data_IF_244515332894
#
_entry.id   IF_244515332894
#
_cell.length_a   1.000
_cell.length_b   1.000
_cell.length_c   1.000
_cell.angle_alpha   90.00
_cell.angle_beta   90.00
_cell.angle_gamma   90.00
#
_symmetry.space_group_name_H-M   'P 1'
#
loop_
_entity.id
_entity.type
_entity.pdbx_description
1 polymer ?
#
# COMPACT_ATOMS: atom_id res chain seq x y z
N UNK A 1 55.98 3.11 -24.44
CA UNK A 1 56.61 1.91 -24.08
C UNK A 1 55.52 1.20 -23.99
N UNK A 2 55.70 0.15 -24.90
CA UNK A 2 55.00 -1.12 -24.99
C UNK A 2 55.18 -2.22 -24.16
N UNK A 3 54.65 -3.10 -23.70
CA UNK A 3 53.93 -4.68 -23.41
C UNK A 3 52.87 -4.26 -22.78
N UNK A 4 51.77 -5.11 -23.08
CA UNK A 4 51.68 -6.56 -23.56
C UNK A 4 51.53 -7.58 -22.98
N UNK A 5 50.88 -8.15 -22.36
CA UNK A 5 51.01 -9.71 -21.54
C UNK A 5 49.56 -10.12 -21.75
N UNK A 6 48.87 -11.21 -22.66
CA UNK A 6 48.28 -12.11 -22.40
C UNK A 6 48.51 -13.20 -21.92
N UNK A 7 47.14 -13.94 -21.70
CA UNK A 7 47.14 -15.38 -21.25
C UNK A 7 46.05 -15.83 -20.84
N UNK A 8 45.56 -17.37 -21.59
CA UNK A 8 45.12 -18.27 -21.83
C UNK A 8 43.98 -19.11 -20.04
N UNK A 9 42.78 -19.26 -20.79
CA UNK A 9 42.02 -20.41 -19.79
C UNK A 9 42.78 -21.54 -19.79
N UNK A 10 41.96 -22.23 -18.59
CA UNK A 10 41.97 -23.87 -19.14
C UNK A 10 40.03 -23.97 -18.82
N UNK A 11 39.07 -24.36 -19.94
CA UNK A 11 38.24 -24.90 -19.46
C UNK A 11 37.90 -26.81 -19.13
N UNK A 12 37.47 -26.86 -17.93
CA UNK A 12 37.92 -28.62 -17.71
C UNK A 12 35.92 -29.17 -18.87
N UNK A 13 36.20 -29.84 -19.45
CA UNK A 13 35.24 -30.97 -19.36
C UNK A 13 35.35 -32.33 -18.61
N UNK A 14 34.79 -32.83 -17.86
CA UNK A 14 35.17 -34.34 -18.10
C UNK A 14 33.51 -34.72 -18.25
N UNK A 15 33.27 -35.93 -18.83
CA UNK A 15 32.60 -36.61 -20.06
C UNK A 15 32.76 -38.22 -19.46
N UNK A 16 32.17 -39.50 -19.66
CA UNK A 16 32.21 -40.54 -19.28
C UNK A 16 32.39 -40.84 -18.11
N UNK A 17 31.50 -42.26 -17.37
CA UNK A 17 31.04 -43.42 -17.93
C UNK A 17 30.08 -44.33 -17.37
N UNK A 18 29.17 -44.48 -18.19
CA UNK A 18 28.17 -45.82 -17.83
C UNK A 18 28.58 -47.08 -18.03
N UNK A 19 28.46 -47.56 -16.95
CA UNK A 19 28.26 -49.58 -17.25
C UNK A 19 27.20 -49.70 -16.42
N UNK A 20 26.36 -50.75 -17.75
CA UNK A 20 25.24 -51.77 -16.84
C UNK A 20 25.83 -53.00 -16.47
N UNK A 21 25.46 -53.36 -15.91
CA UNK A 21 25.49 -54.79 -15.51
C UNK A 21 24.02 -55.59 -14.78
N UNK A 22 23.33 -56.73 -15.02
CA UNK A 22 21.74 -57.07 -14.49
C UNK A 22 22.23 -57.56 -13.53
N UNK A 23 20.63 -58.22 -13.08
CA UNK A 23 20.42 -59.31 -12.29
C UNK A 23 19.96 -58.78 -10.86
N UNK A 24 18.85 -59.69 -9.78
CA UNK A 24 17.72 -60.18 -10.10
C UNK A 24 16.81 -60.40 -9.17
N UNK A 25 15.38 -60.62 -9.19
CA UNK A 25 14.57 -61.01 -8.45
C UNK A 25 14.49 -60.98 -6.60
N UNK A 26 12.71 -60.89 -6.53
CA UNK A 26 12.16 -60.99 -5.42
C UNK A 26 12.55 -60.53 -3.76
N UNK A 27 11.97 -59.89 -3.66
CA UNK A 27 11.42 -60.07 -2.24
C UNK A 27 10.70 -58.83 -1.25
N UNK A 28 9.37 -59.17 -1.21
CA UNK A 28 8.60 -58.52 -0.08
C UNK A 28 8.14 -56.71 0.35
N UNK A 29 6.98 -55.92 0.58
CA UNK A 29 6.46 -55.54 0.64
C UNK A 29 6.87 -54.79 1.98
N UNK A 30 7.71 -53.58 1.85
CA UNK A 30 7.21 -52.56 2.86
C UNK A 30 7.25 -51.53 2.40
N UNK A 31 6.40 -50.63 1.95
CA UNK A 31 6.20 -49.06 1.43
C UNK A 31 6.29 -48.39 2.85
N UNK A 32 7.26 -47.46 2.90
CA UNK A 32 7.38 -46.21 3.84
C UNK A 32 6.26 -44.86 3.74
N UNK A 33 5.59 -44.84 5.10
CA UNK A 33 4.54 -44.16 5.12
C UNK A 33 4.99 -42.33 4.73
N UNK A 34 5.21 -41.60 3.54
CA UNK A 34 5.57 -40.28 2.85
C UNK A 34 4.57 -40.30 2.04
N UNK A 35 3.62 -40.89 1.83
CA UNK A 35 2.31 -40.48 0.13
C UNK A 35 1.12 -40.14 1.08
N UNK A 36 0.73 -40.30 1.97
CA UNK A 36 -0.41 -40.02 2.94
C UNK A 36 -0.40 -38.56 3.68
N UNK A 37 0.56 -38.52 4.12
CA UNK A 37 1.26 -36.89 4.45
C UNK A 37 0.56 -35.42 3.59
N UNK A 38 0.87 -35.80 2.55
CA UNK A 38 0.75 -35.01 1.05
C UNK A 38 -0.53 -34.54 0.73
N UNK A 39 -1.23 -35.94 0.91
CA UNK A 39 -2.54 -35.76 0.38
C UNK A 39 -3.51 -35.09 1.34
N UNK A 40 -3.53 -35.10 2.74
CA UNK A 40 -3.83 -34.12 3.85
C UNK A 40 -3.19 -32.57 3.91
N UNK A 41 -1.73 -32.79 3.41
CA UNK A 41 -1.60 -31.51 3.14
C UNK A 41 -2.17 -30.70 2.09
N UNK A 42 -2.51 -31.20 0.86
CA UNK A 42 -3.35 -30.71 -0.16
C UNK A 42 -4.80 -30.51 0.26
N UNK A 43 -5.57 -31.83 0.91
CA UNK A 43 -6.45 -31.87 1.55
C UNK A 43 -6.84 -30.02 2.46
N UNK A 44 -5.76 -29.80 3.19
CA UNK A 44 -5.69 -28.79 4.35
C UNK A 44 -5.66 -27.41 3.47
N UNK A 45 -4.93 -27.87 2.33
CA UNK A 45 -4.72 -26.37 1.46
C UNK A 45 -6.04 -26.04 0.66
N UNK A 46 -7.13 -27.18 0.60
CA UNK A 46 -8.27 -26.77 0.16
C UNK A 46 -9.35 -26.54 1.06
N UNK A 47 -9.30 -26.64 1.89
CA UNK A 47 -10.04 -26.07 3.51
C UNK A 47 -9.54 -24.75 3.41
N UNK A 48 -9.29 -23.90 2.54
CA UNK A 48 -9.15 -22.41 2.74
C UNK A 48 -10.35 -21.68 3.05
N UNK A 49 -10.06 -20.84 4.62
CA UNK A 49 -11.28 -20.03 4.27
C UNK A 49 -11.36 -19.03 3.31
N UNK A 50 -12.96 -18.94 3.31
CA UNK A 50 -12.97 -17.44 2.11
C UNK A 50 -11.82 -16.53 2.00
N UNK A 51 -11.30 -16.13 1.22
CA UNK A 51 -10.46 -15.18 0.65
C UNK A 51 -11.06 -13.96 1.19
N UNK A 52 -10.88 -13.98 2.58
CA UNK A 52 -11.45 -12.19 3.15
C UNK A 52 -10.98 -11.11 2.90
N UNK A 53 -12.29 -10.47 2.06
CA UNK A 53 -11.79 -9.05 1.59
C UNK A 53 -11.26 -8.41 2.89
N UNK A 54 -10.21 -7.43 2.68
CA UNK A 54 -9.95 -6.29 3.52
C UNK A 54 -10.08 -5.75 3.63
N UNK A 55 -11.30 -5.18 2.72
CA UNK A 55 -12.47 -3.86 2.91
C UNK A 55 -13.46 -4.51 4.51
N UNK A 56 -13.99 -5.51 4.31
CA UNK A 56 -14.66 -6.10 5.46
C UNK A 56 -13.74 -6.59 6.53
N UNK A 57 -12.81 -7.27 6.05
CA UNK A 57 -12.25 -7.11 7.71
C UNK A 57 -11.95 -5.80 8.31
N UNK A 58 -11.42 -4.61 7.62
CA UNK A 58 -11.06 -3.80 8.26
C UNK A 58 -12.27 -2.75 8.94
N UNK A 59 -13.73 -3.12 8.24
CA UNK A 59 -14.82 -2.80 8.81
C UNK A 59 -15.17 -3.47 9.73
N UNK A 60 -14.86 -4.88 10.23
CA UNK A 60 -15.05 -5.13 11.33
C UNK A 60 -14.11 -5.13 12.07
N UNK A 61 -12.94 -4.66 11.97
CA UNK A 61 -12.12 -4.46 12.96
C UNK A 61 -12.52 -2.80 13.41
N UNK A 62 -13.09 -2.29 13.08
CA UNK A 62 -13.63 -0.83 13.59
C UNK A 62 -15.28 -1.31 14.64
N UNK A 63 -15.81 -2.32 13.77
CA UNK A 63 -17.01 -2.16 15.14
C UNK A 63 -16.50 -3.06 15.82
N UNK A 64 -15.97 -3.84 16.11
CA UNK A 64 -15.04 -4.99 17.42
C UNK A 64 -13.75 -4.67 17.56
N UNK A 65 -13.16 -3.68 18.10
CA UNK A 65 -11.57 -3.46 18.11
C UNK A 65 -11.09 -4.35 18.83
N UNK A 66 -11.78 -5.66 19.75
CA UNK A 66 -11.23 -6.13 20.53
C UNK A 66 -11.38 -8.02 20.25
N UNK A 67 -12.16 -7.72 18.82
CA UNK A 67 -11.58 -9.44 18.05
C UNK A 67 -10.53 -9.35 17.52
N UNK A 68 -10.05 -10.25 18.25
CA UNK A 68 -8.07 -11.31 18.00
C UNK A 68 -8.43 -11.85 16.85
N UNK A 69 -10.08 -12.55 16.40
CA UNK A 69 -9.86 -12.93 14.38
C UNK A 69 -9.52 -12.52 13.61
N UNK A 70 -9.81 -11.18 13.64
CA UNK A 70 -9.55 -10.14 12.76
C UNK A 70 -8.07 -10.05 12.68
N UNK A 71 -7.73 -9.67 13.45
CA UNK A 71 -6.00 -10.04 13.69
C UNK A 71 -5.19 -11.00 12.93
N UNK A 72 -5.58 -11.90 13.56
CA UNK A 72 -5.54 -12.97 12.60
C UNK A 72 -5.36 -13.35 11.39
N UNK A 73 -6.50 -12.86 11.22
CA UNK A 73 -7.32 -12.89 9.77
C UNK A 73 -6.26 -12.26 8.83
N UNK A 74 -5.75 -10.81 9.10
CA UNK A 74 -5.30 -9.53 8.67
C UNK A 74 -4.02 -10.61 8.47
N UNK A 75 -3.42 -11.11 9.49
CA UNK A 75 -1.73 -11.35 9.43
C UNK A 75 -1.62 -12.67 8.45
N UNK A 76 -2.99 -13.26 8.33
CA UNK A 76 -3.16 -14.22 7.31
C UNK A 76 -3.79 -14.38 6.06
N UNK A 77 -3.99 -13.12 5.74
CA UNK A 77 -4.15 -12.81 4.17
C UNK A 77 -3.33 -12.72 3.58
N UNK A 78 -3.42 -13.40 2.42
CA UNK A 78 -2.38 -13.68 1.30
C UNK A 78 -1.74 -12.56 0.57
N UNK A 79 -2.99 -11.86 -0.06
CA UNK A 79 -2.43 -10.79 -0.75
C UNK A 79 -2.18 -9.77 0.24
N UNK A 80 -2.11 -10.11 1.65
CA UNK A 80 -0.75 -8.58 2.48
C UNK A 80 0.54 -9.13 2.48
N UNK A 81 0.73 -10.26 2.01
CA UNK A 81 2.34 -10.94 1.81
C UNK A 81 3.14 -10.67 1.23
N UNK A 82 2.98 -10.10 0.45
CA UNK A 82 3.53 -9.64 -1.34
C UNK A 82 3.34 -8.20 -1.46
N UNK A 83 4.71 -7.09 -1.82
CA UNK A 83 3.85 -6.06 -1.83
C UNK A 83 3.17 -6.22 -2.90
N UNK A 84 3.30 -6.61 -4.06
CA UNK A 84 2.48 -6.90 -5.64
C UNK A 84 1.15 -6.94 -5.21
N UNK A 85 0.62 -7.79 -4.09
CA UNK A 85 -0.62 -7.81 -4.07
C UNK A 85 -1.41 -6.48 -2.91
N UNK A 86 -0.81 -6.18 -2.24
CA UNK A 86 -0.97 -5.38 -1.36
C UNK A 86 -1.44 -3.71 -2.46
N UNK A 87 -0.63 -3.37 -3.37
CA UNK A 87 -0.67 -2.28 -4.57
C UNK A 87 -2.32 -2.47 -4.77
N UNK A 88 -2.76 -4.35 -5.47
CA UNK A 88 -4.08 -4.47 -5.98
C UNK A 88 -5.17 -4.20 -5.06
N UNK A 89 -4.84 -4.60 -3.87
CA UNK A 89 -5.96 -4.31 -2.40
C UNK A 89 -6.38 -2.98 -2.00
N UNK A 90 -5.06 -2.15 -2.43
CA UNK A 90 -5.80 -0.90 -1.75
C UNK A 90 -6.27 0.02 -3.41
N UNK A 91 -5.97 -0.50 -4.73
CA UNK A 91 -6.54 0.07 -5.40
C UNK A 91 -8.21 -0.34 -5.86
N UNK A 92 -8.58 -1.86 -5.31
CA UNK A 92 -9.91 -1.88 -4.39
C UNK A 92 -10.04 -1.16 -3.84
N UNK A 93 -9.85 -1.71 -2.62
CA UNK A 93 -10.43 -0.56 -1.65
C UNK A 93 -10.81 0.95 -2.33
N UNK A 94 -9.64 1.74 -3.20
CA UNK A 94 -9.89 3.06 -3.45
C UNK A 94 -11.14 3.13 -4.92
N UNK A 95 -11.08 1.90 -5.61
CA UNK A 95 -12.50 1.65 -6.94
C UNK A 95 -13.45 1.81 -5.87
N UNK A 96 -13.86 1.07 -4.61
CA UNK A 96 -14.92 1.10 -4.09
C UNK A 96 -15.49 2.26 -3.32
N UNK A 97 -14.91 2.55 -2.54
CA UNK A 97 -15.04 4.01 -2.43
C UNK A 97 -15.14 5.53 -3.77
N UNK A 98 -14.70 5.24 -4.91
CA UNK A 98 -14.94 5.98 -5.52
C UNK A 98 -16.43 6.10 -5.93
N UNK A 99 -16.32 4.26 -6.22
CA UNK A 99 -18.08 4.26 -6.70
C UNK A 99 -19.20 4.96 -5.36
N UNK A 100 -18.90 4.45 -3.91
CA UNK A 100 -19.97 4.71 -3.46
C UNK A 100 -20.25 6.44 -3.51
N UNK A 101 -18.88 7.29 -3.29
CA UNK A 101 -18.84 8.68 -3.46
C UNK A 101 -19.65 9.35 -4.53
N UNK A 102 -19.77 8.17 -5.68
CA UNK A 102 -20.14 8.56 -6.96
C UNK A 102 -21.32 8.57 -6.89
N UNK A 103 -22.19 7.35 -6.22
CA UNK A 103 -23.49 7.23 -5.70
C UNK A 103 -24.25 8.51 -4.73
N UNK A 104 -23.53 8.68 -3.70
CA UNK A 104 -23.94 9.77 -2.80
C UNK A 104 -23.77 11.40 -3.50
N UNK A 105 -23.19 11.56 -4.46
CA UNK A 105 -22.88 13.06 -4.99
C UNK A 105 -24.66 12.72 -6.27
N UNK A 106 -24.55 11.52 -6.95
CA UNK A 106 -25.85 11.46 -7.03
C UNK A 106 -27.13 11.46 -6.80
N UNK A 107 -27.17 10.87 -5.62
CA UNK A 107 -28.01 10.97 -4.74
C UNK A 107 -28.38 11.94 -3.97
N UNK A 108 -27.39 12.90 -3.79
CA UNK A 108 -27.31 14.42 -3.75
C UNK A 108 -28.13 15.52 -4.53
N UNK A 109 -28.19 14.87 -5.86
CA UNK A 109 -28.76 15.66 -7.15
C UNK A 109 -27.58 17.13 -7.10
N UNK A 110 -26.17 17.47 -6.34
CA UNK A 110 -25.86 18.80 -6.87
C UNK A 110 -24.38 18.30 -7.36
N UNK A 111 -24.01 19.31 -8.26
CA UNK A 111 -22.65 19.01 -8.67
C UNK A 111 -21.71 19.49 -7.54
N UNK A 112 -20.42 18.71 -7.07
CA UNK A 112 -19.07 19.67 -6.13
C UNK A 112 -18.47 20.10 -7.11
N UNK A 113 -17.27 20.67 -6.45
CA UNK A 113 -15.63 21.19 -6.81
C UNK A 113 -15.45 20.04 -6.77
N UNK A 114 -13.65 19.97 -7.58
CA UNK A 114 -13.08 18.84 -7.43
C UNK A 114 -11.84 19.43 -6.20
N UNK A 115 -11.75 20.13 -5.55
CA UNK A 115 -11.41 20.39 -4.37
C UNK A 115 -12.39 19.40 -3.25
N UNK A 116 -13.54 19.48 -3.36
CA UNK A 116 -14.59 18.75 -2.40
C UNK A 116 -14.87 17.26 -3.27
N UNK A 117 -14.75 17.12 -4.39
CA UNK A 117 -14.44 15.52 -4.81
C UNK A 117 -13.21 14.71 -4.42
N UNK A 118 -12.33 15.57 -4.03
CA UNK A 118 -11.41 14.66 -3.73
C UNK A 118 -11.10 14.60 -1.81
N UNK A 119 -11.51 15.51 -1.27
CA UNK A 119 -12.20 15.59 0.05
C UNK A 119 -12.59 14.68 0.07
N UNK A 120 -14.15 14.10 -0.54
CA UNK A 120 -14.87 12.89 -0.40
C UNK A 120 -13.98 11.61 -0.84
N UNK A 121 -13.42 11.49 -1.23
CA UNK A 121 -12.65 10.65 -1.44
C UNK A 121 -11.57 10.27 -0.28
N UNK A 122 -10.84 11.00 0.18
CA UNK A 122 -10.28 11.02 1.61
C UNK A 122 -10.69 10.74 2.64
N UNK A 123 -11.73 10.82 2.27
CA UNK A 123 -12.90 10.83 3.83
C UNK A 123 -13.39 9.43 4.06
N UNK A 124 -13.68 8.97 2.60
CA UNK A 124 -14.22 7.50 2.10
C UNK A 124 -12.92 6.57 3.21
N UNK A 125 -12.04 6.78 3.16
CA UNK A 125 -10.69 6.41 3.31
C UNK A 125 -10.59 6.22 4.96
N UNK A 126 -11.43 7.11 5.64
CA UNK A 126 -11.55 7.25 7.42
C UNK A 126 -12.07 5.98 8.21
N UNK A 127 -12.48 5.02 7.82
CA UNK A 127 -12.61 3.79 8.17
C UNK A 127 -11.20 2.68 8.16
N UNK A 128 -10.51 3.12 7.16
CA UNK A 128 -9.48 2.37 6.99
C UNK A 128 -8.15 2.93 7.84
N UNK A 129 -8.16 4.31 8.43
CA UNK A 129 -7.15 4.99 9.09
C UNK A 129 -7.70 4.28 10.49
N UNK A 130 -8.99 4.36 10.75
CA UNK A 130 -9.46 4.09 12.44
C UNK A 130 -9.26 2.58 12.32
N UNK A 131 -9.17 1.70 11.46
CA UNK A 131 -8.95 0.18 11.77
C UNK A 131 -7.28 0.05 12.12
N UNK A 132 -6.95 0.89 11.33
CA UNK A 132 -5.56 0.51 11.33
C UNK A 132 -4.78 1.06 12.25
N UNK A 133 -4.90 2.49 12.92
CA UNK A 133 -4.60 2.64 14.50
C UNK A 133 -5.47 1.83 15.34
N UNK A 134 -6.55 0.83 15.27
CA UNK A 134 -7.36 0.19 16.58
C UNK A 134 -5.61 -1.09 16.39
N UNK A 135 -5.28 -2.08 14.89
CA UNK A 135 -4.33 -2.78 14.70
C UNK A 135 -3.12 -2.75 15.09
N UNK A 136 -2.71 -1.00 15.04
CA UNK A 136 -1.74 -0.82 15.80
C UNK A 136 -1.77 -1.14 17.38
N UNK A 137 -2.75 -0.45 18.08
CA UNK A 137 -2.91 -1.04 19.50
C UNK A 137 -2.89 -2.33 19.76
N UNK A 138 -3.30 -3.26 19.25
CA UNK A 138 -3.76 -4.75 19.18
C UNK A 138 -2.19 -5.28 20.42
N UNK A 139 -2.39 -6.20 21.54
CA UNK A 139 -2.25 -6.90 22.08
C UNK A 139 -2.09 -8.18 22.33
N UNK A 140 -0.97 -8.83 22.51
CA UNK A 140 -1.58 -10.51 22.37
C UNK A 140 -2.27 -10.84 23.95
N UNK A 141 -3.31 -11.58 23.90
CA UNK A 141 -4.15 -12.20 24.82
C UNK A 141 -3.24 -12.18 26.25
N UNK A 142 -3.39 -11.63 27.14
CA UNK A 142 -3.00 -12.18 28.65
C UNK A 142 -1.47 -11.63 28.87
N UNK A 143 -1.26 -10.82 27.73
CA UNK A 143 0.18 -10.29 27.91
C UNK A 143 0.19 -8.93 28.02
N UNK A 144 1.07 -7.67 28.09
CA UNK A 144 1.56 -6.53 28.05
C UNK A 144 2.03 -6.14 26.51
N UNK A 145 2.48 -7.55 26.01
CA UNK A 145 3.27 -6.81 24.81
C UNK A 145 2.45 -7.02 23.51
N UNK A 146 3.01 -6.02 22.51
CA UNK A 146 2.15 -6.23 21.38
C UNK A 146 2.15 -7.07 20.24
N UNK A 147 1.23 -7.35 19.05
CA UNK A 147 1.14 -8.62 18.18
C UNK A 147 2.07 -7.86 17.24
N UNK A 148 3.14 -9.16 16.99
CA UNK A 148 4.44 -8.71 15.85
C UNK A 148 3.95 -8.93 14.74
N UNK A 149 4.80 -8.03 13.87
CA UNK A 149 4.50 -8.08 12.40
C UNK A 149 3.06 -7.20 11.74
N UNK A 150 2.68 -6.11 13.13
CA UNK A 150 1.59 -5.31 12.35
C UNK A 150 1.78 -4.05 11.89
N UNK A 151 3.27 -3.82 12.09
CA UNK A 151 3.84 -2.43 11.97
C UNK A 151 3.76 -2.48 10.37
N UNK A 152 4.86 -3.70 9.70
CA UNK A 152 4.97 -4.09 8.30
C UNK A 152 3.54 -3.64 7.46
N UNK A 153 2.26 -4.70 8.01
CA UNK A 153 1.15 -4.63 7.43
C UNK A 153 0.43 -3.37 6.95
N UNK A 154 0.50 -2.79 8.69
CA UNK A 154 0.01 -1.32 8.66
C UNK A 154 0.81 -0.38 8.04
N UNK A 155 1.79 -0.10 7.78
CA UNK A 155 2.68 0.80 7.14
C UNK A 155 2.26 0.63 5.18
N UNK A 156 2.21 -0.97 4.83
CA UNK A 156 2.09 -0.84 3.62
C UNK A 156 0.65 -0.89 3.20
N UNK A 157 -0.52 -0.99 3.85
CA UNK A 157 -1.50 -0.10 3.38
C UNK A 157 -1.78 1.11 3.35
N UNK A 158 -1.13 1.80 4.75
CA UNK A 158 -1.89 3.20 4.88
C UNK A 158 -0.66 3.87 2.97
N UNK A 159 0.84 3.54 3.10
CA UNK A 159 1.66 3.89 2.20
C UNK A 159 0.73 3.37 0.32
N UNK A 160 0.25 1.81 0.56
CA UNK A 160 0.00 2.04 -1.29
C UNK A 160 -1.31 2.48 -0.89
N UNK A 161 -2.47 3.45 -0.13
CA UNK A 161 -3.74 3.55 0.05
C UNK A 161 -3.60 5.39 -0.85
N UNK A 162 -2.26 6.19 0.00
CA UNK A 162 -1.72 7.62 0.16
C UNK A 162 -1.31 7.41 -1.35
N UNK A 163 -0.31 6.96 -1.85
CA UNK A 163 0.33 6.73 -3.10
C UNK A 163 -1.08 6.23 -4.23
N UNK A 164 -1.70 5.27 -4.45
CA UNK A 164 -2.94 5.63 -4.98
C UNK A 164 -4.04 6.39 -5.28
N UNK A 165 -4.27 7.22 -4.21
CA UNK A 165 -4.79 8.59 -4.04
C UNK A 165 -4.16 9.93 -4.60
N UNK A 166 -3.33 9.97 -4.36
CA UNK A 166 -2.11 10.81 -5.47
C UNK A 166 -2.53 10.28 -6.77
N UNK A 167 -2.35 9.24 -6.91
CA UNK A 167 -2.16 8.84 -8.66
C UNK A 167 -3.75 8.63 -9.49
N UNK A 168 -4.34 8.89 -8.19
CA UNK A 168 -5.86 9.27 -9.10
C UNK A 168 -6.22 10.72 -9.15
N UNK A 169 -5.33 10.97 -7.76
CA UNK A 169 -5.86 12.47 -8.41
C UNK A 169 -5.37 13.33 -9.22
N UNK A 170 -4.16 13.04 -9.45
CA UNK A 170 -2.99 13.36 -10.60
C UNK A 170 -3.91 12.70 -11.96
N UNK A 171 -4.79 11.14 -11.94
CA UNK A 171 -5.31 10.64 -13.46
C UNK A 171 -6.44 11.45 -13.76
N UNK A 172 -6.68 12.11 -12.59
CA UNK A 172 -8.24 13.10 -12.61
C UNK A 172 -7.83 14.22 -13.65
N UNK A 173 -6.87 14.93 -12.88
CA UNK A 173 -6.35 16.55 -13.52
C UNK A 173 -5.63 15.91 -14.76
N UNK A 174 -4.81 15.48 -14.85
CA UNK A 174 -4.58 14.50 -16.35
C UNK A 174 -5.31 14.42 -17.25
N UNK A 175 -6.48 14.53 -17.10
CA UNK A 175 -7.82 14.20 -18.35
C UNK A 175 -7.42 14.58 -19.90
N UNK A 176 -6.45 15.20 -19.75
CA UNK A 176 -5.60 15.68 -21.23
C UNK A 176 -4.34 14.85 -21.83
N UNK A 177 -3.87 14.26 -20.59
CA UNK A 177 -2.70 13.37 -20.89
C UNK A 177 -2.95 11.75 -20.77
N UNK A 178 -3.39 11.35 -21.98
CA UNK A 178 -3.21 9.42 -22.58
C UNK A 178 -3.71 8.32 -21.30
N UNK A 179 -4.94 7.92 -22.39
CA UNK A 179 -5.14 6.66 -22.54
C UNK A 179 -6.67 6.10 -22.85
N UNK A 180 -7.34 7.27 -23.61
CA UNK A 180 -7.99 6.83 -25.08
C UNK A 180 -8.05 7.46 -26.77
N UNK A 181 -8.08 6.89 -26.98
CA UNK A 181 -8.14 7.10 -28.54
C UNK A 181 -9.83 7.94 -28.33
N UNK A 182 -9.92 8.58 -29.41
CA UNK A 182 -11.34 9.00 -29.97
C UNK A 182 -12.39 10.05 -28.54
N UNK A 183 -11.92 11.85 -28.64
CA UNK A 183 -13.23 12.92 -28.64
C UNK A 183 -12.88 13.62 -27.53
N UNK A 184 -13.32 14.66 -27.88
CA UNK A 184 -13.22 15.61 -26.16
C UNK A 184 -13.35 14.86 -25.15
N UNK A 185 -12.62 14.71 -24.25
CA UNK A 185 -13.16 14.29 -22.97
C UNK A 185 -14.12 14.92 -22.70
N UNK A 186 -15.60 14.43 -22.21
CA UNK A 186 -16.68 15.59 -21.32
C UNK A 186 -16.22 15.66 -20.23
N UNK A 187 -16.30 17.02 -19.99
CA UNK A 187 -16.10 16.79 -18.13
C UNK A 187 -16.65 16.09 -17.07
N UNK A 188 -16.09 15.79 -16.34
CA UNK A 188 -17.17 14.59 -15.52
C UNK A 188 -18.56 15.37 -15.24
N UNK A 189 -19.74 14.92 -15.37
CA UNK A 189 -21.13 15.20 -14.86
C UNK A 189 -21.40 15.66 -13.52
N UNK A 190 -20.26 15.45 -12.54
CA UNK A 190 -20.68 15.00 -11.24
C UNK A 190 -19.71 16.17 -10.83
N UNK A 191 -18.96 17.22 -11.58
CA UNK A 191 -18.27 18.56 -10.80
C UNK A 191 -18.79 19.53 -11.58
N UNK A 192 -18.37 20.42 -11.17
CA UNK A 192 -18.81 21.86 -11.23
C UNK A 192 -17.62 22.10 -12.60
N UNK A 193 -18.46 22.82 -13.80
CA UNK A 193 -16.97 23.65 -14.98
C UNK A 193 -16.91 25.34 -13.98
N UNK A 194 -15.59 25.29 -14.59
CA UNK A 194 -15.09 26.82 -14.21
C UNK A 194 -16.12 27.91 -13.84
N UNK A 195 -17.11 27.66 -15.39
CA UNK A 195 -18.01 28.69 -15.43
C UNK A 195 -19.22 28.53 -14.70
N UNK A 196 -19.73 27.40 -13.84
CA UNK A 196 -20.45 27.46 -13.04
C UNK A 196 -19.80 27.90 -11.65
N UNK A 197 -18.83 27.68 -11.48
CA UNK A 197 -18.03 27.77 -10.04
C UNK A 197 -18.16 29.68 -9.99
N UNK A 198 -17.64 30.00 -11.50
CA UNK A 198 -17.60 31.75 -11.41
C UNK A 198 -18.73 32.64 -11.02
N UNK A 199 -19.71 31.61 -11.03
CA UNK A 199 -21.46 32.11 -10.82
C UNK A 199 -22.02 32.01 -10.00
N UNK A 200 -21.24 30.64 -8.96
CA UNK A 200 -21.49 30.30 -7.66
C UNK A 200 -20.64 31.41 -6.50
N UNK A 201 -21.97 32.25 -5.51
CA UNK A 201 -20.99 33.23 -5.06
C UNK A 201 -20.06 32.33 -3.56
N UNK A 202 -20.57 31.45 -3.57
CA UNK A 202 -20.10 29.99 -2.27
C UNK A 202 -19.09 28.82 -2.76
N UNK A 203 -18.48 29.16 -3.70
CA UNK A 203 -17.68 28.45 -4.24
C UNK A 203 -16.20 28.68 -3.40
N UNK A 204 -15.53 29.95 -3.17
CA UNK A 204 -14.86 30.40 -2.39
C UNK A 204 -14.49 29.60 -0.95
N UNK A 205 -15.71 29.80 -0.44
CA UNK A 205 -16.03 29.38 0.66
C UNK A 205 -16.29 28.06 1.02
N UNK A 206 -16.85 27.40 0.31
CA UNK A 206 -16.68 26.06 0.41
C UNK A 206 -15.06 25.13 -0.16
N UNK A 207 -14.56 25.39 -0.72
CA UNK A 207 -13.44 25.22 -1.27
C UNK A 207 -12.05 25.44 -0.12
N UNK A 208 -12.24 26.85 0.60
CA UNK A 208 -11.47 26.69 1.71
C UNK A 208 -11.78 25.57 3.02
N UNK A 209 -12.98 25.51 3.39
CA UNK A 209 -13.95 24.27 4.10
C UNK A 209 -13.02 23.17 3.50
N UNK A 210 -13.14 23.02 2.16
CA UNK A 210 -12.85 21.66 1.92
C UNK A 210 -11.67 21.62 1.99
N UNK A 211 -10.63 22.01 1.71
CA UNK A 211 -8.91 22.19 2.07
C UNK A 211 -8.81 22.55 3.43
N UNK A 212 -9.22 23.00 4.75
CA UNK A 212 -9.47 22.85 5.83
C UNK A 212 -9.36 21.39 6.29
N UNK A 213 -10.84 20.75 5.67
CA UNK A 213 -11.11 19.57 6.16
C UNK A 213 -10.10 18.19 5.60
N UNK A 214 -9.50 18.39 4.74
CA UNK A 214 -8.66 17.98 3.83
C UNK A 214 -7.27 17.95 4.57
N UNK A 215 -6.72 18.89 5.15
CA UNK A 215 -5.61 19.33 6.40
C UNK A 215 -5.94 18.72 7.37
N UNK A 216 -6.81 18.91 7.82
CA UNK A 216 -7.13 18.11 9.33
C UNK A 216 -7.19 16.34 9.03
N UNK A 217 -7.50 15.98 7.68
CA UNK A 217 -7.55 14.36 7.61
C UNK A 217 -5.86 13.85 7.48
N UNK A 218 -5.14 14.90 6.52
CA UNK A 218 -4.09 13.86 6.33
C UNK A 218 -3.10 14.54 7.51
N UNK A 219 -3.67 15.02 8.60
CA UNK A 219 -2.83 15.57 10.05
C UNK A 219 -2.67 13.92 11.22
N UNK A 220 -3.72 13.62 11.04
CA UNK A 220 -4.73 12.53 11.62
C UNK A 220 -3.86 11.16 10.86
N UNK A 221 -3.97 11.17 9.46
CA UNK A 221 -3.27 9.77 8.53
C UNK A 221 -1.77 10.15 9.12
N UNK A 222 -0.99 11.06 8.89
CA UNK A 222 0.32 11.39 9.12
C UNK A 222 0.75 10.97 10.71
N UNK A 223 0.33 10.95 11.59
CA UNK A 223 0.01 10.54 13.10
C UNK A 223 -0.10 9.10 12.93
N UNK A 224 -1.08 8.22 12.04
CA UNK A 224 -1.41 7.51 12.06
C UNK A 224 0.16 6.61 11.38
N UNK A 225 0.44 6.84 10.17
CA UNK A 225 1.28 6.36 9.53
C UNK A 225 2.68 6.17 10.05
N UNK A 226 3.05 7.44 10.82
CA UNK A 226 3.98 7.62 11.38
C UNK A 226 4.37 6.62 12.46
N UNK A 227 3.35 6.15 13.40
CA UNK A 227 3.28 4.88 14.09
C UNK A 227 3.60 4.01 13.29
N UNK A 228 2.74 3.85 12.28
CA UNK A 228 2.93 1.97 11.91
C UNK A 228 4.60 2.19 10.95
N UNK A 229 5.27 3.76 10.95
CA UNK A 229 6.48 3.29 10.26
C UNK A 229 7.41 3.18 11.71
N UNK A 230 7.21 3.83 12.40
CA UNK A 230 7.98 3.74 13.28
C UNK A 230 8.03 2.16 13.99
N UNK A 231 6.68 1.70 14.17
CA UNK A 231 6.49 0.38 14.57
C UNK A 231 7.70 -1.16 13.72
N UNK A 232 7.24 -0.70 12.48
CA UNK A 232 8.20 -1.77 11.74
C UNK A 232 9.21 -1.20 11.58
N UNK A 233 9.71 -0.13 11.61
CA UNK A 233 11.39 -0.35 12.35
C UNK A 233 11.70 -1.14 13.24
N UNK A 234 11.11 -0.97 14.44
CA UNK A 234 11.38 -2.13 15.49
C UNK A 234 11.08 -3.38 15.25
N UNK A 235 9.94 -3.69 14.35
CA UNK A 235 9.77 -5.06 14.07
C UNK A 235 11.17 -5.15 13.05
N UNK A 236 11.71 -4.96 12.19
CA UNK A 236 12.00 -5.21 11.56
C UNK A 236 13.33 -4.08 10.70
N UNK A 237 13.93 -4.07 12.25
CA UNK A 237 15.41 -3.05 11.79
C UNK A 237 16.65 -4.22 10.79
N UNK A 238 16.52 -3.92 9.31
CA UNK A 238 17.44 -4.57 8.13
C UNK A 238 17.75 -3.77 7.41
N UNK A 239 18.78 -3.21 7.28
CA UNK A 239 19.58 -2.15 6.17
C UNK A 239 19.04 -2.46 4.70
N UNK A 240 18.27 -3.55 4.19
CA UNK A 240 17.63 -3.87 2.93
C UNK A 240 16.10 -2.83 3.10
N UNK A 241 15.59 -2.77 4.28
CA UNK A 241 14.52 -2.30 4.47
C UNK A 241 14.56 -0.68 4.33
N UNK A 242 15.83 -0.76 4.99
CA UNK A 242 15.76 0.96 5.55
C UNK A 242 16.25 1.35 3.97
N UNK A 243 16.58 1.24 2.74
CA UNK A 243 16.89 1.25 1.49
C UNK A 243 15.53 1.25 0.55
N UNK A 244 14.78 0.68 0.95
CA UNK A 244 13.53 0.35 0.49
C UNK A 244 12.71 1.70 0.73
N UNK A 245 12.45 1.63 2.27
CA UNK A 245 11.80 2.65 2.69
C UNK A 245 12.36 4.33 2.61
N UNK A 246 13.60 4.52 1.87
CA UNK A 246 14.12 5.36 1.28
C UNK A 246 13.69 5.87 0.34
N UNK A 247 13.18 4.83 -0.94
CA UNK A 247 12.40 5.32 -2.03
C UNK A 247 11.23 5.62 -1.59
N UNK A 248 10.70 5.20 -1.02
CA UNK A 248 9.38 5.29 -0.53
C UNK A 248 9.05 6.26 -0.10
N UNK A 249 10.23 7.35 0.74
CA UNK A 249 9.92 8.63 1.20
C UNK A 249 10.24 9.35 -0.14
N UNK A 250 11.41 9.25 -0.88
CA UNK A 250 11.13 9.99 -2.01
C UNK A 250 10.36 10.04 -3.50
N UNK A 251 9.85 8.99 -3.04
CA UNK A 251 8.17 8.81 -3.99
C UNK A 251 6.99 9.77 -3.32
N UNK A 252 6.78 9.86 -2.13
CA UNK A 252 5.95 9.86 -1.24
C UNK A 252 6.35 11.62 -0.96
N UNK A 253 7.51 11.77 -1.05
CA UNK A 253 8.02 13.55 -0.86
C UNK A 253 7.47 14.17 -2.70
N UNK A 254 7.82 13.39 -3.64
CA UNK A 254 7.38 14.31 -4.76
C UNK A 254 6.13 14.07 -4.83
N UNK A 255 5.21 12.78 -4.45
CA UNK A 255 3.48 13.16 -4.49
C UNK A 255 3.17 13.84 -3.94
N UNK A 256 3.72 14.06 -2.74
CA UNK A 256 2.58 14.97 -2.13
C UNK A 256 3.17 16.90 -2.56
N UNK A 257 4.21 17.00 -3.10
CA UNK A 257 4.62 18.36 -3.89
C UNK A 257 3.32 18.26 -4.56
N UNK A 258 3.30 17.54 -5.36
CA UNK A 258 2.19 17.41 -6.63
C UNK A 258 0.70 17.61 -6.46
N UNK A 259 0.24 16.83 -5.72
CA UNK A 259 -0.68 16.85 -4.67
C UNK A 259 -1.31 18.42 -4.71
N UNK A 260 -0.34 18.48 -3.41
CA UNK A 260 -0.21 20.36 -2.72
C UNK A 260 -0.31 21.14 -3.54
N UNK A 261 0.20 21.20 -4.92
CA UNK A 261 0.39 22.04 -6.24
C UNK A 261 -0.93 21.99 -7.05
N UNK A 262 -1.68 20.51 -7.06
CA UNK A 262 -3.03 20.22 -7.66
C UNK A 262 -4.07 20.63 -6.99
N UNK A 263 -4.38 20.60 -5.61
CA UNK A 263 -5.65 20.58 -4.58
C UNK A 263 -5.79 21.92 -3.80
N UNK A 264 -4.32 22.78 -3.54
CA UNK A 264 -3.88 23.56 -2.53
C UNK A 264 -4.07 22.94 -0.85
N UNK A 265 -3.71 21.27 -0.67
CA UNK A 265 -3.51 20.86 0.23
C UNK A 265 -2.49 20.59 0.59
N UNK A 266 -2.34 21.48 2.21
CA UNK A 266 -0.81 21.65 2.72
C UNK A 266 -0.04 23.29 3.29
N UNK A 267 -1.13 23.80 2.92
CA UNK A 267 -0.73 25.46 3.49
C UNK A 267 -0.19 26.16 2.46
N UNK A 268 -0.25 27.40 2.52
CA UNK A 268 0.45 28.60 1.85
C UNK A 268 1.86 28.66 1.87
N UNK A 269 2.28 28.45 2.74
CA UNK A 269 3.85 28.24 3.31
C UNK A 269 4.72 27.70 1.88
N UNK A 270 5.67 28.88 1.47
CA UNK A 270 6.27 29.10 0.29
C UNK A 270 7.19 28.10 -0.07
N UNK A 271 7.06 27.08 0.67
CA UNK A 271 8.18 25.66 0.15
C UNK A 271 6.78 24.71 -0.37
N UNK A 272 5.95 24.45 0.06
CA UNK A 272 4.99 23.40 -0.72
C UNK A 272 4.89 21.95 0.43
N UNK A 273 5.84 22.00 1.19
CA UNK A 273 6.16 20.74 2.20
C UNK A 273 5.42 19.99 3.24
N UNK A 274 4.38 20.72 3.67
CA UNK A 274 3.55 20.44 4.76
C UNK A 274 3.14 19.14 4.61
N UNK A 275 2.51 18.19 3.81
CA UNK A 275 1.52 16.86 3.60
C UNK A 275 2.74 16.09 4.19
N UNK A 276 2.25 14.92 5.35
CA UNK A 276 2.82 14.23 5.93
C UNK A 276 4.45 14.05 6.40
N UNK A 277 4.58 15.31 6.49
CA UNK A 277 6.23 15.37 7.43
C UNK A 277 6.53 14.50 8.32
N UNK A 278 5.53 14.49 9.52
CA UNK A 278 6.09 13.31 10.69
C UNK A 278 6.62 11.49 10.08
N UNK A 279 5.63 11.26 9.13
CA UNK A 279 5.95 10.03 8.84
C UNK A 279 6.84 10.08 7.72
N UNK A 280 7.31 11.44 6.61
CA UNK A 280 8.52 11.15 5.92
C UNK A 280 9.63 11.42 6.44
N UNK A 281 9.84 12.38 8.16
CA UNK A 281 11.09 12.18 8.85
C UNK A 281 11.43 11.30 9.17
N UNK A 282 9.86 10.38 10.03
CA UNK A 282 10.50 9.24 10.61
C UNK A 282 11.10 8.48 9.46
N UNK A 283 11.09 8.21 8.06
CA UNK A 283 11.76 7.35 6.84
C UNK A 283 12.70 7.60 7.06
N UNK A 284 13.27 8.93 6.72
CA UNK A 284 14.47 9.63 6.80
C UNK A 284 15.13 8.86 7.85
N UNK A 285 14.96 9.41 9.09
CA UNK A 285 15.43 9.19 10.15
C UNK A 285 16.46 7.55 10.02
N UNK A 286 15.07 6.53 10.21
CA UNK A 286 15.29 5.07 9.56
C UNK A 286 16.48 4.86 8.86
N UNK A 287 16.72 5.50 7.37
CA UNK A 287 17.48 5.23 6.15
C UNK A 287 18.77 5.94 7.40
N UNK A 288 18.81 6.85 7.81
CA UNK A 288 20.12 7.58 8.27
C UNK A 288 20.68 6.71 9.44
N UNK A 289 20.47 6.23 10.23
CA UNK A 289 20.53 4.98 11.55
C UNK A 289 21.12 3.98 11.01
N UNK A 290 20.38 3.25 9.40
CA UNK A 290 20.60 2.38 8.57
C UNK A 290 22.44 2.45 8.25
N UNK A 291 22.74 3.60 8.16
CA UNK A 291 24.37 3.79 7.82
C UNK A 291 24.06 4.12 6.23
N UNK A 292 25.39 4.40 5.72
CA UNK A 292 25.36 4.39 4.05
C UNK A 292 25.90 3.05 3.69
N UNK A 293 25.16 2.59 2.47
CA UNK A 293 25.04 1.59 1.85
C UNK A 293 26.64 1.39 1.18
N UNK A 294 27.32 0.77 1.87
CA UNK A 294 28.66 0.10 1.64
C UNK A 294 28.19 -0.31 -0.20
N UNK A 295 28.56 0.17 -1.52
CA UNK A 295 27.95 -0.45 -2.67
C UNK A 295 28.84 -1.35 -2.80
N UNK A 296 27.97 -2.30 -3.40
CA UNK A 296 29.15 -3.55 -3.98
C UNK A 296 30.04 -2.95 -5.11
#
# INVERSE_FOLDING_TARGET
>A
MSSSSSSSSPTRYTLKRSRSIANSSDTENSSPPRKKSRRDRLAAAMAQPPDCDLYELLRHRVHDPKDDTAITDLKNLKRLKRDQDIVYVAHELIDNIKSKVKANINDEGKKVMEVELYLRWLEGFDFVLKAVETVLGAKIPGTRRRVPGLGRISFSILYNLIDGFIDEVNAYQDGWSFRYPVGPVEPDPLTMTLAEECYDPTTDGRSDEAIRAAEEFFERYDKVMEAAVRRYKSECNKKLMAVAIDRKEENLSRGCCLLSEQTGYGGTDDMGFNLLVKTRNAMVEWKQEAGPSSSP
#
